data_IF_609893522216
#
_entry.id   IF_609893522216
#
_cell.length_a   1.000
_cell.length_b   1.000
_cell.length_c   1.000
_cell.angle_alpha   90.00
_cell.angle_beta   90.00
_cell.angle_gamma   90.00
#
_symmetry.space_group_name_H-M   'P 1'
#
loop_
_entity.id
_entity.type
_entity.pdbx_description
1 polymer ?
#
# COMPACT_ATOMS: atom_id res chain seq x y z
N UNK A 1 -2.91 0.37 -2.57
CA UNK A 1 -2.59 0.37 -1.43
C UNK A 1 -1.61 1.09 -0.56
N UNK A 2 -1.80 1.41 0.15
CA UNK A 2 -1.35 2.67 1.06
C UNK A 2 -0.40 2.22 2.39
N UNK A 3 1.13 2.06 2.26
CA UNK A 3 1.68 1.57 3.65
C UNK A 3 1.89 2.68 4.43
N UNK A 4 2.15 2.44 5.62
CA UNK A 4 1.46 3.05 7.32
C UNK A 4 3.27 3.32 7.16
N UNK A 5 3.65 4.72 6.80
CA UNK A 5 5.18 4.85 7.03
C UNK A 5 5.36 5.21 8.55
N UNK A 6 5.91 4.13 9.43
CA UNK A 6 6.36 4.30 10.64
C UNK A 6 6.86 5.52 11.06
N UNK A 7 7.88 6.34 10.61
CA UNK A 7 8.36 7.86 10.32
C UNK A 7 7.59 8.69 10.45
N UNK A 8 6.02 8.29 9.98
CA UNK A 8 5.02 10.16 9.53
C UNK A 8 3.79 9.55 10.21
N UNK A 9 3.52 8.06 10.76
CA UNK A 9 2.51 7.98 10.83
C UNK A 9 1.14 8.22 10.01
N UNK A 10 1.27 8.22 8.35
CA UNK A 10 0.47 8.58 7.15
C UNK A 10 0.55 7.04 6.24
N UNK A 11 -0.38 6.73 5.65
CA UNK A 11 -0.45 5.65 4.81
C UNK A 11 -0.36 6.57 3.55
N UNK A 12 0.82 5.80 2.95
CA UNK A 12 1.30 6.44 1.61
C UNK A 12 0.64 5.51 0.55
N UNK A 13 0.37 5.42 -0.42
CA UNK A 13 0.36 4.96 -1.80
C UNK A 13 1.86 3.96 -2.44
N UNK A 14 1.31 3.06 -1.64
CA UNK A 14 3.00 1.62 -2.19
C UNK A 14 3.49 2.21 -3.57
N UNK A 15 4.65 2.57 -3.99
CA UNK A 15 4.94 2.57 -4.77
C UNK A 15 6.48 1.00 -5.12
N UNK A 16 7.11 0.74 -6.19
CA UNK A 16 7.84 -0.09 -6.36
C UNK A 16 9.41 0.05 -5.87
N UNK A 17 9.59 1.88 -5.51
CA UNK A 17 11.00 1.69 -4.80
C UNK A 17 11.05 1.92 -3.21
N UNK A 18 9.55 1.73 -2.49
CA UNK A 18 9.57 1.47 -0.78
C UNK A 18 9.66 0.11 -0.51
N UNK A 19 11.07 0.31 0.38
CA UNK A 19 11.23 -0.82 1.25
C UNK A 19 10.62 -1.06 2.23
N UNK A 20 9.59 -2.47 1.99
CA UNK A 20 8.59 -2.69 3.58
C UNK A 20 9.73 -3.45 4.59
N UNK A 21 9.40 -2.75 6.03
CA UNK A 21 10.20 -3.52 7.19
C UNK A 21 9.51 -4.42 7.44
N UNK A 22 10.06 -5.38 8.36
CA UNK A 22 9.28 -6.26 9.20
C UNK A 22 8.33 -4.97 10.44
N UNK A 23 7.00 -4.98 10.69
CA UNK A 23 6.23 -4.19 11.21
C UNK A 23 5.58 -3.25 10.64
N UNK A 24 5.63 -2.71 9.71
CA UNK A 24 4.71 -2.01 8.26
C UNK A 24 3.48 -2.31 8.41
N UNK A 25 2.71 -1.07 8.34
CA UNK A 25 1.22 -1.39 8.37
C UNK A 25 0.51 -1.30 6.80
N UNK A 26 -0.07 -1.67 6.31
CA UNK A 26 -0.70 -1.39 5.16
C UNK A 26 -1.81 -1.33 5.18
N UNK A 27 -2.54 -0.38 4.31
CA UNK A 27 -4.26 0.14 4.36
C UNK A 27 -4.35 -0.06 2.68
N UNK A 28 -5.47 -1.33 2.42
CA UNK A 28 -6.01 -0.98 1.28
C UNK A 28 -7.46 -0.02 1.23
N UNK A 29 -7.15 1.61 0.33
CA UNK A 29 -8.24 1.98 0.21
C UNK A 29 -9.31 1.24 -0.82
N UNK A 30 -10.70 0.82 -0.65
CA UNK A 30 -11.53 0.90 -1.45
C UNK A 30 -11.81 2.28 -1.92
N UNK A 31 -11.56 2.62 -3.34
CA UNK A 31 -12.39 3.67 -3.77
C UNK A 31 -13.95 3.66 -3.74
N UNK A 32 -14.53 4.30 -2.93
CA UNK A 32 -16.10 3.84 -2.57
C UNK A 32 -16.80 4.38 -4.36
N UNK A 33 -17.48 3.62 -5.09
CA UNK A 33 -18.27 3.85 -5.70
C UNK A 33 -19.18 5.66 -5.68
N UNK A 34 -18.43 6.57 -6.41
CA UNK A 34 -19.38 7.86 -6.34
C UNK A 34 -20.79 7.38 -6.59
N UNK A 35 -21.43 7.64 -5.88
CA UNK A 35 -22.96 7.93 -6.41
C UNK A 35 -23.26 9.30 -7.07
N UNK A 36 -23.58 9.25 -8.36
CA UNK A 36 -23.73 10.66 -9.39
C UNK A 36 -25.00 11.35 -8.27
N UNK A 37 -24.19 12.44 -8.65
CA UNK A 37 -25.37 13.92 -8.10
C UNK A 37 -26.50 13.86 -9.17
N UNK A 38 -27.03 14.00 -8.98
CA UNK A 38 -28.31 14.03 -10.11
C UNK A 38 -28.20 15.75 -10.54
N UNK A 39 -28.72 15.95 -11.39
CA UNK A 39 -28.04 17.50 -12.71
C UNK A 39 -29.19 18.25 -11.87
N UNK A 40 -28.67 19.40 -11.99
CA UNK A 40 -29.70 20.32 -11.36
C UNK A 40 -30.90 20.31 -11.84
N UNK A 41 -31.66 20.88 -11.75
CA UNK A 41 -33.59 21.36 -12.15
C UNK A 41 -32.85 22.53 -13.09
N UNK A 42 -33.96 22.94 -14.27
CA UNK A 42 -33.59 23.67 -14.74
C UNK A 42 -34.40 24.95 -14.05
N UNK A 43 -33.61 25.85 -13.80
CA UNK A 43 -34.30 27.56 -13.09
C UNK A 43 -35.35 28.09 -13.95
N UNK A 44 -36.38 28.31 -13.19
CA UNK A 44 -37.53 29.09 -13.50
C UNK A 44 -36.66 30.67 -14.02
N UNK A 45 -37.66 31.28 -14.64
CA UNK A 45 -37.61 32.76 -15.06
C UNK A 45 -37.91 33.32 -14.09
N UNK A 46 -37.42 34.48 -13.49
CA UNK A 46 -38.20 35.81 -12.74
C UNK A 46 -36.86 36.86 -12.90
N UNK A 47 -37.77 37.90 -12.36
CA UNK A 47 -37.62 39.44 -13.70
C UNK A 47 -35.79 40.34 -13.55
N UNK A 48 -35.32 40.76 -14.23
CA UNK A 48 -34.07 41.88 -14.27
C UNK A 48 -34.83 43.14 -13.91
N UNK A 49 -33.85 43.58 -12.61
CA UNK A 49 -34.02 44.81 -11.82
C UNK A 49 -32.85 45.43 -12.05
N UNK A 50 -32.70 46.86 -12.36
CA UNK A 50 -31.38 47.27 -12.41
C UNK A 50 -30.70 47.83 -11.28
N UNK A 51 -29.21 47.38 -11.82
CA UNK A 51 -27.80 47.85 -10.97
C UNK A 51 -27.77 49.21 -10.67
N UNK A 52 -27.48 49.39 -9.34
CA UNK A 52 -26.58 50.95 -8.73
C UNK A 52 -24.87 50.70 -8.95
N UNK A 53 -24.35 52.05 -8.35
CA UNK A 53 -23.17 52.21 -9.27
C UNK A 53 -22.26 51.48 -8.39
N UNK A 54 -20.55 51.52 -8.58
CA UNK A 54 -19.20 50.86 -8.80
C UNK A 54 -18.79 51.67 -7.43
N UNK A 55 -18.86 50.57 -6.47
CA UNK A 55 -17.61 50.68 -5.25
C UNK A 55 -16.51 49.84 -5.23
N UNK A 56 -15.62 50.05 -5.36
CA UNK A 56 -14.05 48.96 -5.08
C UNK A 56 -14.38 47.80 -4.22
N UNK A 57 -14.95 46.78 -5.17
CA UNK A 57 -14.90 45.37 -4.70
C UNK A 57 -13.60 44.48 -5.60
N UNK A 58 -12.49 44.32 -4.66
CA UNK A 58 -11.35 43.64 -5.33
C UNK A 58 -11.94 42.18 -5.74
N UNK A 59 -12.21 42.06 -6.92
CA UNK A 59 -12.31 40.55 -7.66
C UNK A 59 -11.33 39.78 -7.09
N UNK A 60 -10.90 38.83 -5.88
CA UNK A 60 -10.20 37.79 -5.80
C UNK A 60 -10.35 37.19 -6.91
N UNK A 61 -9.03 37.18 -7.93
CA UNK A 61 -9.31 36.39 -9.55
C UNK A 61 -8.69 35.07 -8.79
N UNK A 62 -9.56 34.29 -8.47
CA UNK A 62 -9.17 32.77 -8.53
C UNK A 62 -8.82 31.55 -9.57
N UNK A 63 -7.95 32.22 -10.25
CA UNK A 63 -7.12 31.13 -10.69
C UNK A 63 -5.74 30.49 -10.41
N UNK A 64 -5.43 30.14 -9.90
CA UNK A 64 -4.16 29.04 -9.94
C UNK A 64 -3.34 28.92 -10.66
N UNK A 65 -3.60 29.53 -12.06
CA UNK A 65 -2.64 29.21 -13.10
C UNK A 65 -1.42 29.12 -12.55
N UNK A 66 -0.17 28.58 -13.03
CA UNK A 66 0.79 28.68 -12.65
C UNK A 66 1.75 29.47 -13.18
N UNK A 67 2.17 30.81 -12.87
CA UNK A 67 2.54 31.88 -13.13
C UNK A 67 4.13 31.91 -13.11
N UNK A 68 4.81 31.53 -12.59
CA UNK A 68 6.67 31.38 -12.50
C UNK A 68 7.00 30.51 -13.40
N UNK A 69 8.26 30.82 -13.42
CA UNK A 69 9.00 29.91 -14.72
C UNK A 69 9.92 29.06 -13.79
N UNK A 70 9.20 27.61 -13.83
CA UNK A 70 9.74 26.61 -13.34
C UNK A 70 11.45 26.31 -13.65
N UNK A 71 12.10 26.85 -14.31
CA UNK A 71 13.68 26.57 -14.64
C UNK A 71 14.22 28.12 -13.71
N UNK A 72 13.50 28.80 -13.23
CA UNK A 72 13.92 30.14 -11.96
C UNK A 72 13.21 29.17 -10.51
N UNK A 73 13.24 28.26 -10.64
CA UNK A 73 12.81 27.50 -8.97
C UNK A 73 14.25 28.07 -7.93
N UNK A 74 13.16 29.12 -6.79
CA UNK A 74 14.15 29.48 -5.87
C UNK A 74 12.87 28.86 -4.73
N UNK A 75 13.79 28.34 -3.21
CA UNK A 75 13.21 27.73 -2.39
C UNK A 75 12.57 28.80 -1.43
N UNK A 76 11.41 28.89 -1.20
CA UNK A 76 10.73 29.80 -0.45
C UNK A 76 10.62 30.39 0.42
N UNK A 77 10.51 31.71 0.71
CA UNK A 77 10.95 32.00 2.80
C UNK A 77 9.84 31.14 3.25
N UNK A 78 10.31 30.61 4.25
CA UNK A 78 9.88 29.83 5.62
C UNK A 78 8.92 30.93 6.22
N UNK A 79 7.38 30.22 6.33
CA UNK A 79 6.66 30.74 7.10
C UNK A 79 6.95 30.64 8.35
N UNK A 80 6.26 31.97 9.41
CA UNK A 80 6.86 31.83 10.42
C UNK A 80 6.31 30.97 11.66
N UNK A 81 5.30 30.50 11.44
CA UNK A 81 4.51 29.31 12.01
C UNK A 81 5.97 27.86 11.68
N UNK A 82 5.92 27.83 10.51
CA UNK A 82 7.37 26.82 10.46
C UNK A 82 8.77 27.04 11.37
N UNK A 83 9.15 28.35 10.73
CA UNK A 83 10.42 28.99 11.56
C UNK A 83 10.24 28.65 13.21
N UNK A 84 8.88 28.78 13.97
CA UNK A 84 8.85 28.72 14.95
C UNK A 84 8.88 27.51 15.68
N UNK A 85 8.08 26.44 14.57
CA UNK A 85 8.30 24.81 15.17
C UNK A 85 9.35 24.12 14.42
N UNK A 86 10.19 24.73 13.40
CA UNK A 86 11.20 23.93 13.81
C UNK A 86 12.34 24.13 14.24
N UNK A 87 12.49 25.29 15.19
CA UNK A 87 13.16 25.62 16.18
C UNK A 87 13.50 24.67 17.32
N UNK A 88 12.25 24.17 17.45
CA UNK A 88 11.79 23.32 18.74
C UNK A 88 12.39 22.00 18.64
N UNK A 89 12.65 21.65 16.93
CA UNK A 89 13.12 20.13 16.59
C UNK A 89 14.57 19.92 16.92
N UNK A 90 15.10 19.55 17.76
CA UNK A 90 16.12 19.25 18.37
C UNK A 90 17.16 18.01 17.54
N UNK A 91 16.04 16.54 17.05
CA UNK A 91 16.70 15.27 16.39
C UNK A 91 15.37 15.26 15.61
N UNK A 92 15.45 14.38 14.73
CA UNK A 92 14.89 13.88 13.84
C UNK A 92 13.34 13.16 14.59
N UNK A 93 13.48 12.73 15.94
CA UNK A 93 12.29 11.67 16.56
C UNK A 93 11.56 12.81 17.09
N UNK A 94 12.10 14.11 17.12
CA UNK A 94 11.42 14.90 17.83
C UNK A 94 10.58 16.19 16.79
N UNK A 95 10.65 15.30 15.48
CA UNK A 95 9.63 16.24 14.38
C UNK A 95 7.86 15.30 14.28
N UNK A 96 7.18 15.79 15.29
CA UNK A 96 6.27 15.78 15.00
C UNK A 96 5.19 15.25 13.48
N UNK A 97 4.62 14.50 13.21
CA UNK A 97 3.56 14.58 11.90
C UNK A 97 2.73 15.38 11.24
N UNK A 98 2.14 15.97 12.10
CA UNK A 98 1.82 17.48 12.06
C UNK A 98 2.47 18.72 11.45
N UNK A 99 3.40 18.59 11.74
CA UNK A 99 4.56 19.70 11.42
C UNK A 99 5.21 19.43 10.08
N UNK A 100 5.36 17.45 9.61
CA UNK A 100 5.76 17.38 8.62
C UNK A 100 4.51 17.73 7.64
N UNK A 101 3.57 17.61 7.80
CA UNK A 101 2.92 17.61 6.85
C UNK A 101 2.03 18.68 6.17
N UNK A 102 2.72 19.80 7.63
CA UNK A 102 2.50 21.13 7.45
C UNK A 102 3.64 21.66 6.38
N UNK A 103 4.98 21.01 6.27
CA UNK A 103 5.79 21.66 5.77
C UNK A 103 5.91 21.09 4.14
N UNK A 104 5.30 19.93 3.93
CA UNK A 104 4.83 19.34 2.82
C UNK A 104 3.87 19.96 1.82
N UNK A 105 2.75 20.44 2.27
CA UNK A 105 1.83 21.35 2.12
C UNK A 105 2.13 22.60 1.75
N UNK A 106 3.05 23.08 2.58
CA UNK A 106 3.69 24.47 2.12
C UNK A 106 4.38 24.57 0.95
N UNK A 107 5.26 23.78 0.83
CA UNK A 107 5.88 23.52 -0.53
C UNK A 107 5.38 22.56 -1.87
N UNK A 108 3.83 22.06 -1.32
CA UNK A 108 3.61 21.79 -2.64
C UNK A 108 2.58 22.47 -3.56
N UNK A 109 2.35 24.12 -2.52
CA UNK A 109 1.61 25.15 -2.80
C UNK A 109 2.41 26.06 -3.47
N UNK A 110 3.69 25.98 -2.58
CA UNK A 110 4.76 26.59 -3.77
C UNK A 110 4.89 26.19 -4.58
N UNK A 111 5.64 24.88 -4.77
CA UNK A 111 5.79 24.26 -6.34
C UNK A 111 4.65 24.54 -7.31
N UNK A 112 3.19 24.53 -6.64
CA UNK A 112 2.33 25.07 -7.54
C UNK A 112 2.12 26.26 -8.43
N UNK A 113 2.48 27.47 -8.18
CA UNK A 113 2.82 29.03 -8.15
C UNK A 113 3.89 28.27 -9.77
N UNK A 114 4.81 27.46 -9.57
CA UNK A 114 5.57 27.15 -11.17
C UNK A 114 4.95 26.56 -12.05
N UNK A 115 4.13 25.22 -11.42
CA UNK A 115 3.89 24.09 -12.63
C UNK A 115 2.81 23.45 -11.74
N UNK A 116 1.63 22.35 -11.98
CA UNK A 116 0.86 21.84 -11.62
C UNK A 116 1.78 20.50 -11.73
N UNK A 117 2.78 20.43 -12.40
CA UNK A 117 3.72 19.40 -13.09
C UNK A 117 5.05 19.34 -12.37
N UNK A 118 5.68 19.22 -11.36
CA UNK A 118 6.73 20.34 -10.78
C UNK A 118 8.13 19.04 -11.10
N UNK A 119 7.86 17.63 -11.31
CA UNK A 119 8.88 16.66 -11.86
C UNK A 119 10.17 16.96 -11.22
N UNK A 120 11.19 17.32 -11.76
CA UNK A 120 12.79 17.40 -11.01
C UNK A 120 12.31 18.75 -9.88
N UNK A 121 11.65 19.28 -10.17
CA UNK A 121 11.06 20.08 -9.00
C UNK A 121 11.49 19.83 -7.69
N UNK A 122 10.31 18.67 -7.56
CA UNK A 122 10.43 17.70 -6.16
C UNK A 122 11.65 17.51 -5.56
N UNK A 123 12.61 16.92 -6.56
CA UNK A 123 14.10 16.37 -5.94
C UNK A 123 14.62 18.09 -5.29
N UNK A 124 15.19 18.90 -6.44
CA UNK A 124 15.31 20.56 -5.57
C UNK A 124 14.66 20.77 -4.54
N UNK A 125 13.50 21.00 -4.51
CA UNK A 125 12.74 21.26 -3.17
C UNK A 125 12.91 20.57 -1.76
N UNK A 126 13.13 19.38 -2.09
CA UNK A 126 13.36 18.45 -0.86
C UNK A 126 14.59 18.37 -0.40
N UNK A 127 15.53 18.83 -1.30
CA UNK A 127 17.34 18.46 -0.95
C UNK A 127 17.56 20.23 -0.53
N UNK A 128 16.86 21.18 -0.81
CA UNK A 128 17.28 22.65 -0.37
C UNK A 128 16.18 22.40 0.96
N UNK A 129 15.26 22.12 1.36
CA UNK A 129 14.77 21.88 3.22
C UNK A 129 15.64 21.15 3.39
N UNK A 130 16.33 19.99 3.34
CA UNK A 130 17.54 19.78 4.47
C UNK A 130 18.57 20.04 4.23
N UNK A 131 19.12 21.14 3.18
CA UNK A 131 20.19 21.57 3.20
C UNK A 131 19.97 23.03 4.10
N UNK A 132 18.88 24.02 4.34
CA UNK A 132 18.21 24.50 5.35
C UNK A 132 18.35 24.00 6.63
N UNK A 133 17.52 23.11 7.11
CA UNK A 133 17.20 22.19 8.13
C UNK A 133 17.72 20.91 8.08
N UNK A 134 19.18 20.50 8.66
CA UNK A 134 20.28 19.34 8.72
C UNK A 134 19.23 18.50 9.65
N UNK A 135 18.53 18.52 10.31
CA UNK A 135 17.46 18.08 11.55
C UNK A 135 16.89 17.04 10.81
N UNK A 136 16.31 17.79 9.52
CA UNK A 136 15.58 17.15 8.57
C UNK A 136 15.94 16.14 8.15
N UNK A 137 16.87 15.67 7.72
CA UNK A 137 17.39 15.03 6.90
C UNK A 137 17.31 13.51 6.89
N UNK A 138 17.11 12.39 6.44
CA UNK A 138 16.88 11.02 5.72
C UNK A 138 18.60 10.60 6.73
N UNK A 139 18.08 9.49 7.81
CA UNK A 139 19.11 8.35 7.70
C UNK A 139 19.78 8.15 7.17
N UNK A 140 18.96 7.36 5.77
CA UNK A 140 19.82 6.56 4.79
C UNK A 140 19.32 7.02 3.35
N UNK A 141 20.58 7.24 2.39
CA UNK A 141 20.01 6.83 1.10
C UNK A 141 20.87 8.61 0.86
N UNK A 142 19.97 9.47 -0.03
CA UNK A 142 20.49 10.66 -0.50
C UNK A 142 20.34 11.77 0.54
N UNK A 143 19.68 11.42 2.08
CA UNK A 143 19.32 12.39 2.95
C UNK A 143 18.01 13.31 2.80
N UNK A 144 17.62 13.09 1.87
CA UNK A 144 16.07 14.09 1.44
C UNK A 144 14.85 13.23 0.70
N UNK A 145 15.28 12.13 0.65
CA UNK A 145 14.60 10.80 -0.25
C UNK A 145 12.47 11.02 0.30
N UNK A 146 12.66 10.69 1.71
CA UNK A 146 11.70 10.57 1.95
C UNK A 146 10.90 12.29 1.80
N UNK A 147 11.34 12.96 1.99
CA UNK A 147 10.57 14.77 1.71
C UNK A 147 10.13 14.77 0.02
N UNK A 148 11.54 14.28 -1.21
CA UNK A 148 11.22 14.39 -2.37
C UNK A 148 9.50 13.26 -2.75
N UNK A 149 9.47 11.96 -1.83
CA UNK A 149 8.51 11.21 -2.00
C UNK A 149 6.87 11.76 -1.52
N UNK A 150 7.02 12.57 -0.24
CA UNK A 150 6.28 13.47 0.29
C UNK A 150 5.36 14.81 -0.63
N UNK A 151 6.44 15.54 -1.32
CA UNK A 151 5.74 16.26 -2.19
C UNK A 151 5.75 15.96 -3.39
N UNK A 152 6.36 15.04 -3.91
CA UNK A 152 5.50 14.24 -5.35
C UNK A 152 4.05 13.59 -5.00
N UNK A 153 3.46 12.98 -3.70
CA UNK A 153 2.47 12.44 -3.46
C UNK A 153 1.31 13.61 -3.04
N UNK A 154 1.73 14.42 -2.01
CA UNK A 154 0.96 15.77 -1.90
C UNK A 154 0.47 16.18 -3.42
N UNK A 155 1.36 16.99 -3.76
CA UNK A 155 1.15 17.76 -5.43
C UNK A 155 0.24 17.00 -6.37
N UNK A 156 0.46 15.16 -6.13
CA UNK A 156 -0.39 14.34 -7.03
C UNK A 156 -1.81 14.86 -6.54
N UNK A 157 -2.16 14.68 -5.10
CA UNK A 157 -3.33 14.28 -4.51
C UNK A 157 -4.06 15.84 -4.74
N UNK A 158 -3.18 16.73 -4.06
CA UNK A 158 -3.73 18.32 -4.38
C UNK A 158 -4.50 18.49 -6.07
N UNK A 159 -3.44 17.90 -6.61
CA UNK A 159 -3.63 17.70 -8.44
C UNK A 159 -5.06 17.71 -8.70
N UNK A 160 -5.52 16.30 -8.46
CA UNK A 160 -6.31 15.89 -8.22
C UNK A 160 -7.64 16.63 -8.14
N UNK A 161 -7.43 17.79 -7.51
CA UNK A 161 -8.94 18.76 -6.94
C UNK A 161 -9.28 19.65 -8.19
N UNK A 162 -8.20 19.74 -9.02
CA UNK A 162 -8.07 20.97 -9.92
C UNK A 162 -8.66 19.84 -11.37
N UNK A 163 -9.31 18.86 -11.08
CA UNK A 163 -10.11 17.96 -12.54
C UNK A 163 -10.19 19.01 -13.70
N UNK A 164 -10.91 19.80 -13.45
CA UNK A 164 -11.34 20.75 -14.51
C UNK A 164 -10.00 21.90 -15.09
N UNK A 165 -8.83 22.24 -15.00
CA UNK A 165 -8.01 22.90 -15.01
C UNK A 165 -7.55 21.81 -16.45
N UNK A 166 -7.20 23.50 -17.39
CA UNK A 166 -6.85 22.59 -18.60
C UNK A 166 -6.09 22.02 -18.69
N UNK A 167 -5.15 21.91 -18.49
CA UNK A 167 -3.83 21.98 -18.09
C UNK A 167 -3.66 19.74 -17.75
N UNK A 168 -4.66 19.87 -16.39
CA UNK A 168 -4.78 18.29 -15.56
C UNK A 168 -6.18 17.91 -16.66
N UNK A 169 -6.68 18.62 -17.34
CA UNK A 169 -7.97 17.80 -17.98
C UNK A 169 -7.26 17.00 -19.50
N UNK A 170 -6.31 18.28 -20.26
CA UNK A 170 -5.81 17.48 -21.15
C UNK A 170 -4.92 16.38 -20.79
N UNK A 171 -3.90 16.49 -20.06
CA UNK A 171 -2.83 15.34 -19.33
C UNK A 171 -3.79 13.86 -19.27
N UNK A 172 -4.95 14.01 -18.10
CA UNK A 172 -5.95 13.28 -17.80
C UNK A 172 -6.10 12.33 -18.97
N UNK A 173 -6.37 13.39 -20.09
CA UNK A 173 -7.14 12.90 -21.72
C UNK A 173 -6.43 12.02 -22.30
N UNK A 174 -5.09 12.70 -22.17
CA UNK A 174 -3.35 11.87 -22.86
C UNK A 174 -2.89 10.74 -22.32
N UNK A 175 -3.07 10.51 -21.17
CA UNK A 175 -2.26 9.87 -20.31
C UNK A 175 -2.98 9.03 -19.11
N UNK A 176 -4.03 9.39 -18.60
CA UNK A 176 -5.35 8.72 -18.14
C UNK A 176 -5.46 7.87 -18.54
N UNK A 177 -5.74 6.76 -17.87
CA UNK A 177 -6.24 5.20 -18.13
C UNK A 177 -7.83 5.26 -18.75
N UNK A 178 -8.05 5.22 -19.46
CA UNK A 178 -9.01 4.75 -20.50
C UNK A 178 -10.01 3.45 -20.11
N UNK A 179 -11.16 3.32 -19.59
CA UNK A 179 -11.60 2.53 -19.17
C UNK A 179 -11.63 1.62 -20.47
N UNK A 180 -11.12 0.46 -20.87
CA UNK A 180 -11.49 -0.50 -21.73
C UNK A 180 -12.56 -1.08 -21.84
N UNK A 181 -13.47 -0.99 -22.59
CA UNK A 181 -14.26 -1.57 -22.69
C UNK A 181 -14.53 -2.91 -22.61
N UNK A 182 -13.29 -3.77 -22.35
CA UNK A 182 -13.49 -4.72 -21.91
C UNK A 182 -13.22 -5.67 -20.87
N UNK A 183 -12.83 -4.37 -19.74
CA UNK A 183 -12.91 -4.75 -18.82
C UNK A 183 -14.11 -4.75 -17.67
N UNK A 184 -15.11 -4.41 -18.64
CA UNK A 184 -16.41 -4.67 -18.07
C UNK A 184 -17.05 -6.21 -18.48
N UNK A 185 -16.81 -6.89 -19.35
CA UNK A 185 -16.98 -8.38 -19.99
C UNK A 185 -16.64 -9.37 -19.29
N UNK A 186 -14.99 -9.16 -19.00
CA UNK A 186 -14.32 -10.72 -18.41
C UNK A 186 -13.63 -9.67 -17.08
N UNK A 187 -13.69 -9.92 -15.82
CA UNK A 187 -13.60 -9.85 -14.72
C UNK A 187 -11.85 -10.05 -14.43
N UNK A 188 -10.56 -9.55 -15.20
CA UNK A 188 -9.39 -9.56 -15.38
C UNK A 188 -8.80 -8.40 -14.53
N UNK A 189 -9.08 -8.39 -13.51
CA UNK A 189 -8.08 -7.19 -12.38
C UNK A 189 -7.04 -7.66 -13.03
N UNK A 190 -5.65 -6.88 -13.74
CA UNK A 190 -4.68 -7.16 -13.46
C UNK A 190 -3.72 -7.15 -12.18
N UNK A 191 -2.96 -8.20 -11.87
CA UNK A 191 -2.24 -8.90 -11.08
C UNK A 191 -1.03 -8.27 -9.90
N UNK A 192 -2.16 -6.59 -9.85
CA UNK A 192 -1.61 -6.20 -8.67
C UNK A 192 -2.50 -5.97 -7.50
N UNK A 193 -2.20 -7.11 -6.41
CA UNK A 193 -2.88 -7.55 -5.13
C UNK A 193 -4.02 -7.79 -5.09
N UNK A 194 -4.07 -9.29 -5.57
CA UNK A 194 -5.13 -10.03 -5.09
C UNK A 194 -5.38 -9.92 -3.51
N UNK A 195 -5.00 -8.59 -2.95
CA UNK A 195 -6.24 -8.80 -1.76
C UNK A 195 -7.42 -8.29 -1.81
N UNK A 196 -7.51 -10.16 -2.03
CA UNK A 196 -9.20 -10.08 -2.14
C UNK A 196 -9.43 -9.74 -0.73
N UNK A 197 -10.17 -8.19 -0.98
CA UNK A 197 -11.43 -8.08 0.04
C UNK A 197 -12.46 -8.80 -0.08
N UNK A 198 -12.30 -9.49 1.32
CA UNK A 198 -14.12 -10.72 0.93
C UNK A 198 -14.68 -10.35 -0.17
N UNK A 199 -15.11 -10.63 -0.91
CA UNK A 199 -16.69 -10.70 -1.66
C UNK A 199 -17.19 -11.49 -0.19
N UNK A 200 -18.17 -10.36 -0.57
CA UNK A 200 -19.72 -10.37 0.58
C UNK A 200 -19.45 -11.93 1.13
N UNK A 201 -19.11 -12.36 1.97
CA UNK A 201 -19.18 -13.95 2.48
C UNK A 201 -20.12 -14.13 2.65
N UNK A 202 -20.86 -14.39 1.68
CA UNK A 202 -22.47 -14.93 2.12
C UNK A 202 -22.46 -15.87 3.04
N UNK A 203 -21.80 -16.59 4.11
CA UNK A 203 -21.87 -17.37 5.13
C UNK A 203 -23.39 -17.10 5.90
N UNK A 204 -24.19 -18.07 6.40
CA UNK A 204 -24.96 -17.54 7.13
C UNK A 204 -25.09 -17.44 8.22
N UNK A 205 -25.62 -16.38 8.71
CA UNK A 205 -25.31 -14.84 10.09
C UNK A 205 -25.58 -16.13 11.39
N UNK A 206 -24.50 -17.00 11.92
CA UNK A 206 -24.32 -17.36 13.21
C UNK A 206 -24.81 -16.03 13.81
N UNK A 207 -25.53 -15.69 14.79
CA UNK A 207 -25.32 -14.85 15.77
C UNK A 207 -24.29 -14.51 16.74
N UNK A 208 -23.79 -12.87 17.34
CA UNK A 208 -22.74 -12.66 17.35
C UNK A 208 -22.29 -13.94 18.47
N UNK A 209 -23.36 -13.76 19.33
CA UNK A 209 -23.44 -15.00 20.81
C UNK A 209 -22.17 -15.96 20.54
N UNK A 210 -22.62 -16.76 19.67
CA UNK A 210 -22.32 -17.93 18.97
C UNK A 210 -21.15 -18.25 18.28
N UNK A 211 -20.90 -16.71 17.60
CA UNK A 211 -19.51 -16.56 17.31
C UNK A 211 -18.67 -16.62 18.17
N UNK A 212 -19.39 -15.77 19.19
CA UNK A 212 -18.28 -15.91 20.31
C UNK A 212 -17.87 -16.87 21.03
N UNK A 213 -19.28 -17.80 21.57
CA UNK A 213 -19.22 -19.24 21.93
C UNK A 213 -17.74 -20.33 21.28
N UNK A 214 -17.97 -20.39 19.90
CA UNK A 214 -17.26 -20.84 18.99
C UNK A 214 -15.57 -20.55 19.22
N UNK A 215 -15.09 -18.85 19.59
CA UNK A 215 -13.90 -18.63 19.60
C UNK A 215 -13.20 -19.13 21.03
N UNK A 216 -14.15 -18.63 22.23
CA UNK A 216 -13.75 -19.48 23.14
C UNK A 216 -13.55 -20.43 23.47
N UNK A 217 -14.73 -21.77 22.50
CA UNK A 217 -14.32 -23.03 22.46
C UNK A 217 -13.49 -23.29 22.16
N UNK A 218 -12.77 -22.71 21.15
CA UNK A 218 -11.23 -22.81 20.33
C UNK A 218 -10.45 -22.11 21.28
N UNK A 219 -10.51 -21.28 22.00
CA UNK A 219 -9.66 -20.45 22.68
C UNK A 219 -8.89 -21.94 23.94
N UNK A 220 -10.09 -22.31 24.50
CA UNK A 220 -10.09 -23.24 25.97
C UNK A 220 -9.21 -24.57 24.85
N UNK A 221 -9.76 -25.17 24.30
CA UNK A 221 -9.07 -26.04 23.50
C UNK A 221 -7.55 -26.27 23.38
N UNK A 222 -7.19 -24.86 22.80
CA UNK A 222 -5.71 -24.70 22.56
C UNK A 222 -4.99 -24.65 23.49
N UNK A 223 -5.69 -24.03 25.00
CA UNK A 223 -4.80 -23.82 26.12
C UNK A 223 -4.42 -25.43 26.71
N UNK A 224 -4.98 -26.40 25.85
CA UNK A 224 -5.35 -28.31 26.74
C UNK A 224 -3.74 -28.54 26.09
N UNK A 225 -2.87 -29.87 27.04
CA UNK A 225 -1.74 -29.98 26.69
C UNK A 225 -1.58 -31.00 25.35
N UNK A 226 -3.18 -31.82 25.42
CA UNK A 226 -3.74 -32.33 24.06
C UNK A 226 -4.82 -31.52 23.71
N UNK A 227 -4.76 -30.83 22.60
CA UNK A 227 -6.05 -29.84 21.95
C UNK A 227 -6.36 -30.91 20.93
N UNK A 228 -7.96 -31.36 21.06
CA UNK A 228 -8.47 -31.54 19.96
C UNK A 228 -8.72 -30.36 18.41
N UNK A 229 -7.68 -30.83 17.96
CA UNK A 229 -7.38 -30.27 16.20
C UNK A 229 -8.60 -30.43 15.07
N UNK A 230 -9.60 -30.80 15.21
CA UNK A 230 -10.94 -31.49 14.58
C UNK A 230 -11.73 -30.40 15.51
N UNK A 231 -11.92 -30.30 16.76
CA UNK A 231 -13.12 -28.77 17.54
C UNK A 231 -12.20 -27.46 17.31
N UNK A 232 -10.76 -27.24 17.04
CA UNK A 232 -10.13 -26.53 16.63
C UNK A 232 -10.70 -25.71 15.00
N UNK A 233 -10.07 -26.92 14.20
CA UNK A 233 -10.63 -26.35 12.99
C UNK A 233 -12.12 -26.08 12.68
N UNK A 234 -13.03 -26.66 12.99
CA UNK A 234 -14.61 -26.25 13.21
C UNK A 234 -15.04 -24.90 13.81
N UNK A 235 -14.34 -24.78 15.26
CA UNK A 235 -14.21 -23.59 15.64
C UNK A 235 -13.65 -22.44 14.64
N UNK A 236 -11.98 -22.64 13.67
CA UNK A 236 -11.81 -21.94 12.94
C UNK A 236 -12.49 -21.71 11.83
N UNK A 237 -13.15 -22.87 11.25
CA UNK A 237 -14.70 -22.74 9.89
C UNK A 237 -15.61 -21.64 10.12
N UNK A 238 -15.84 -22.04 11.84
CA UNK A 238 -17.40 -21.36 11.60
C UNK A 238 -16.93 -19.46 12.08
N UNK A 239 -15.87 -19.76 12.69
CA UNK A 239 -15.71 -17.59 13.28
C UNK A 239 -14.81 -17.42 11.65
N UNK A 240 -14.57 -18.13 10.48
CA UNK A 240 -13.70 -17.32 9.73
C UNK A 240 -14.44 -15.76 9.04
N UNK A 241 -15.79 -16.35 8.23
CA UNK A 241 -16.26 -14.94 7.82
C UNK A 241 -16.00 -14.01 8.92
N UNK A 242 -16.92 -13.82 10.18
CA UNK A 242 -16.87 -12.96 11.30
C UNK A 242 -14.94 -12.58 11.79
N UNK A 243 -14.09 -13.24 11.87
CA UNK A 243 -12.60 -13.14 11.39
C UNK A 243 -12.19 -11.93 10.34
N UNK A 244 -12.92 -12.41 9.40
CA UNK A 244 -12.64 -11.65 8.36
C UNK A 244 -12.61 -10.46 7.61
N UNK A 245 -14.16 -10.07 8.36
CA UNK A 245 -15.11 -9.08 8.84
C UNK A 245 -14.55 -8.05 9.34
N UNK A 246 -14.09 -8.80 10.53
CA UNK A 246 -13.03 -7.86 11.84
C UNK A 246 -11.62 -7.53 12.00
N UNK A 247 -11.02 -8.07 11.12
CA UNK A 247 -9.61 -7.74 10.55
C UNK A 247 -9.65 -6.80 9.49
N UNK A 248 -11.00 -6.74 8.35
CA UNK A 248 -10.78 -6.12 7.79
C UNK A 248 -10.93 -4.69 8.29
N UNK A 249 -12.75 -4.52 8.88
CA UNK A 249 -13.35 -3.30 9.75
C UNK A 249 -12.27 -2.69 10.61
N UNK A 250 -11.78 -3.84 11.67
CA UNK A 250 -10.64 -3.00 13.15
C UNK A 250 -9.43 -2.73 12.83
N UNK A 251 -9.31 -3.92 11.73
CA UNK A 251 -7.72 -3.40 11.90
C UNK A 251 -6.36 -3.87 12.67
N UNK A 252 -7.14 -5.56 13.37
CA UNK A 252 -6.16 -5.44 15.11
C UNK A 252 -4.69 -5.28 14.34
N UNK A 253 -2.98 -5.32 15.38
CA UNK A 253 -2.48 -6.14 15.41
C UNK A 253 -2.36 -7.53 15.33
N UNK A 254 -1.15 -7.98 14.83
CA UNK A 254 -1.11 -9.49 14.82
C UNK A 254 -0.83 -10.15 16.34
N UNK A 255 -0.47 -9.54 17.16
CA UNK A 255 -0.82 -9.57 18.48
C UNK A 255 -2.21 -10.30 18.96
N UNK A 256 -3.13 -9.16 18.97
CA UNK A 256 -4.74 -9.02 19.40
C UNK A 256 -5.53 -10.44 18.28
N UNK A 257 -4.74 -10.70 16.83
CA UNK A 257 -5.77 -11.74 16.40
C UNK A 257 -4.72 -12.55 16.95
N UNK A 258 -3.52 -13.35 16.94
CA UNK A 258 -3.39 -14.38 17.55
C UNK A 258 -3.63 -14.40 19.20
N UNK A 259 -3.93 -13.24 19.84
CA UNK A 259 -4.63 -13.82 20.87
C UNK A 259 -5.84 -13.88 21.51
N UNK A 260 -7.06 -13.71 19.84
CA UNK A 260 -8.27 -14.18 19.71
C UNK A 260 -8.68 -15.41 19.09
N UNK A 261 -7.89 -15.65 17.67
CA UNK A 261 -7.08 -16.92 16.74
C UNK A 261 -5.94 -17.79 17.75
N UNK A 262 -5.98 -18.20 18.65
CA UNK A 262 -3.88 -18.91 18.91
C UNK A 262 -3.70 -19.80 17.86
N UNK A 263 -4.74 -20.44 17.24
CA UNK A 263 -4.56 -21.83 16.18
C UNK A 263 -3.92 -20.70 14.68
N UNK A 264 -3.85 -19.53 15.09
CA UNK A 264 -3.13 -19.04 13.70
C UNK A 264 -1.43 -19.03 13.70
N UNK A 265 -1.17 -18.92 14.91
CA UNK A 265 0.33 -19.29 15.44
C UNK A 265 1.03 -20.49 14.45
N UNK A 266 0.21 -21.70 14.14
CA UNK A 266 0.56 -22.30 13.44
C UNK A 266 0.53 -22.44 11.65
N UNK A 267 1.38 -22.65 11.18
CA UNK A 267 1.63 -22.69 9.75
C UNK A 267 0.53 -23.21 8.75
N UNK A 268 0.33 -24.58 9.54
CA UNK A 268 -0.80 -25.29 8.94
C UNK A 268 -2.45 -24.10 8.93
N UNK A 269 -2.64 -23.74 10.11
CA UNK A 269 -3.77 -22.93 9.73
C UNK A 269 -3.79 -22.04 9.09
N UNK A 270 -3.00 -21.05 9.21
CA UNK A 270 -2.79 -19.77 7.84
C UNK A 270 -2.55 -20.19 6.65
N UNK A 271 -2.11 -21.87 6.48
CA UNK A 271 -2.83 -22.68 4.86
C UNK A 271 -4.17 -22.52 4.34
N UNK A 272 -4.96 -23.05 5.68
CA UNK A 272 -6.07 -23.64 5.72
C UNK A 272 -7.05 -22.01 5.32
N UNK A 273 -6.63 -21.23 6.26
CA UNK A 273 -6.84 -19.46 5.85
C UNK A 273 -6.99 -19.27 4.60
N UNK A 274 -5.97 -19.75 3.65
CA UNK A 274 -6.09 -19.09 2.18
C UNK A 274 -7.17 -20.43 1.25
N UNK A 275 -7.33 -21.58 1.83
CA UNK A 275 -7.95 -22.22 1.30
C UNK A 275 -9.56 -22.26 2.17
N UNK A 276 -10.16 -21.44 2.82
CA UNK A 276 -11.49 -21.04 3.23
C UNK A 276 -11.50 -19.81 2.50
N UNK A 277 -10.50 -19.00 1.87
CA UNK A 277 -10.53 -18.19 0.60
C UNK A 277 -10.74 -18.26 -0.76
N UNK A 278 -11.23 -19.92 -0.67
CA UNK A 278 -11.53 -20.36 -2.44
C UNK A 278 -10.20 -20.20 -2.74
N UNK A 279 -9.20 -20.34 -1.98
CA UNK A 279 -7.95 -20.52 -2.79
C UNK A 279 -7.63 -22.12 -2.88
N UNK A 280 -6.89 -22.56 -3.78
CA UNK A 280 -6.19 -23.90 -4.09
C UNK A 280 -5.08 -24.40 -2.91
N UNK A 281 -4.71 -25.20 -2.86
CA UNK A 281 -3.99 -25.85 -1.91
C UNK A 281 -2.53 -25.33 -1.46
N UNK A 282 -2.20 -24.33 -0.99
CA UNK A 282 -0.96 -23.52 -0.99
C UNK A 282 0.10 -24.42 -1.02
N UNK A 283 0.67 -25.67 -0.76
CA UNK A 283 1.71 -26.34 -0.86
C UNK A 283 1.37 -27.32 -2.01
N UNK A 284 0.50 -28.11 -2.57
CA UNK A 284 0.23 -28.37 -4.07
C UNK A 284 1.04 -27.41 -5.36
N UNK A 285 0.16 -26.52 -4.96
CA UNK A 285 0.14 -25.14 -6.07
C UNK A 285 1.77 -24.72 -5.89
N UNK A 286 2.55 -24.56 -4.68
CA UNK A 286 3.70 -23.93 -5.11
C UNK A 286 4.96 -24.97 -5.60
N UNK A 287 4.26 -26.16 -5.14
CA UNK A 287 5.03 -27.45 -5.94
C UNK A 287 4.92 -27.80 -7.19
N UNK A 288 3.59 -27.94 -7.82
CA UNK A 288 3.31 -27.53 -9.19
C UNK A 288 4.32 -26.34 -10.08
N UNK A 289 3.70 -25.16 -9.31
CA UNK A 289 4.69 -23.99 -10.09
C UNK A 289 5.73 -23.81 -9.78
N UNK A 290 6.29 -25.15 -9.23
CA UNK A 290 8.37 -24.92 -9.26
C UNK A 290 8.45 -25.77 -10.31
N UNK A 291 7.65 -26.77 -9.73
CA UNK A 291 8.24 -28.00 -11.45
C UNK A 291 8.19 -27.19 -12.58
N UNK A 292 7.14 -26.69 -12.75
CA UNK A 292 7.15 -26.36 -14.27
C UNK A 292 7.74 -25.02 -14.37
N UNK A 293 8.30 -24.12 -13.49
CA UNK A 293 9.05 -23.00 -13.88
C UNK A 293 10.25 -22.81 -13.92
N UNK A 294 10.64 -23.95 -13.19
CA UNK A 294 12.15 -24.04 -12.37
C UNK A 294 13.23 -23.96 -13.99
N UNK A 295 12.95 -24.45 -14.65
CA UNK A 295 14.28 -24.07 -15.85
C UNK A 295 13.83 -22.82 -16.54
N UNK A 296 12.93 -22.15 -16.56
CA UNK A 296 12.38 -20.64 -17.10
C UNK A 296 13.04 -19.54 -15.94
N UNK A 297 13.13 -20.40 -14.77
CA UNK A 297 13.61 -18.83 -13.51
C UNK A 297 14.92 -19.39 -13.49
N UNK A 298 15.64 -20.71 -14.32
CA UNK A 298 17.36 -20.47 -13.97
C UNK A 298 17.53 -19.93 -15.61
N UNK A 299 17.06 -19.76 -15.91
CA UNK A 299 17.17 -18.82 -17.47
C UNK A 299 17.09 -17.45 -16.82
N UNK A 300 15.96 -16.89 -16.36
CA UNK A 300 16.02 -15.39 -16.11
C UNK A 300 16.93 -14.80 -14.86
N UNK A 301 17.33 -16.36 -14.16
CA UNK A 301 18.02 -15.58 -13.18
C UNK A 301 19.35 -15.68 -13.52
N UNK A 302 20.03 -16.44 -14.97
CA UNK A 302 21.12 -16.39 -15.08
C UNK A 302 22.56 -16.76 -14.02
N UNK A 303 23.46 -15.84 -13.33
CA UNK A 303 24.85 -16.36 -13.04
C UNK A 303 24.47 -15.92 -11.71
N UNK A 304 22.94 -15.25 -11.57
CA UNK A 304 22.32 -14.76 -9.87
C UNK A 304 22.24 -16.00 -9.78
N UNK A 305 21.77 -17.44 -10.11
CA UNK A 305 21.87 -19.19 -8.99
C UNK A 305 23.19 -19.29 -8.06
N UNK A 306 22.86 -19.28 -6.85
CA UNK A 306 23.59 -19.52 -5.96
C UNK A 306 24.24 -21.18 -6.06
N UNK A 307 25.49 -21.48 -5.15
CA UNK A 307 25.65 -23.02 -5.14
C UNK A 307 25.02 -23.78 -4.48
N UNK A 308 24.13 -23.41 -3.43
CA UNK A 308 23.01 -23.98 -3.03
C UNK A 308 21.84 -24.42 -3.85
N UNK A 309 21.34 -23.93 -4.88
CA UNK A 309 20.68 -23.34 -5.81
C UNK A 309 20.37 -25.48 -6.52
N UNK A 310 21.96 -25.06 -7.35
CA UNK A 310 22.46 -26.28 -7.69
C UNK A 310 22.23 -27.18 -7.23
N UNK A 311 23.29 -27.65 -5.82
CA UNK A 311 23.05 -28.79 -4.55
C UNK A 311 22.05 -29.27 -4.51
N UNK A 312 20.50 -27.99 -4.72
CA UNK A 312 19.95 -28.49 -4.43
C UNK A 312 19.11 -29.45 -5.13
N UNK A 313 19.09 -28.81 -6.66
CA UNK A 313 18.81 -29.50 -8.00
C UNK A 313 19.78 -31.19 -7.87
N UNK A 314 21.07 -31.11 -7.97
CA UNK A 314 21.60 -32.06 -7.99
C UNK A 314 21.08 -32.66 -6.41
N UNK A 315 20.60 -32.82 -5.77
CA UNK A 315 20.13 -33.63 -4.76
C UNK A 315 19.10 -34.37 -5.23
N UNK A 316 18.01 -33.31 -6.12
CA UNK A 316 16.71 -33.53 -6.66
C UNK A 316 16.83 -35.04 -7.52
N UNK A 317 17.97 -35.23 -8.05
CA UNK A 317 17.71 -36.22 -9.27
C UNK A 317 18.38 -37.23 -8.67
N UNK A 318 18.99 -37.66 -7.17
CA UNK A 318 18.95 -38.49 -6.49
C UNK A 318 17.86 -39.14 -5.35
N UNK A 319 16.86 -38.31 -5.50
CA UNK A 319 15.45 -38.83 -4.79
C UNK A 319 14.66 -39.21 -5.44
N UNK A 320 13.38 -40.07 -4.68
CA UNK A 320 12.40 -40.46 -5.02
C UNK A 320 11.30 -39.04 -5.41
N UNK A 321 10.55 -40.10 -6.22
CA UNK A 321 9.27 -38.56 -6.98
C UNK A 321 9.18 -37.44 -5.86
N UNK A 322 8.89 -37.54 -4.93
CA UNK A 322 8.06 -37.37 -3.84
C UNK A 322 9.54 -36.27 -2.94
N UNK A 323 10.32 -36.34 -2.90
CA UNK A 323 12.46 -35.86 -2.30
C UNK A 323 12.44 -35.09 -3.46
N UNK A 324 12.36 -35.21 -4.96
CA UNK A 324 12.77 -34.92 -6.20
C UNK A 324 11.54 -33.41 -6.42
N UNK A 325 10.60 -33.22 -5.85
CA UNK A 325 9.53 -31.88 -6.04
C UNK A 325 10.00 -31.26 -4.74
N UNK A 326 9.88 -31.99 -3.45
CA UNK A 326 10.51 -31.19 -2.52
C UNK A 326 11.76 -30.49 -2.79
N UNK A 327 12.76 -31.10 -2.98
CA UNK A 327 14.00 -30.27 -3.50
C UNK A 327 14.22 -29.79 -4.50
N UNK A 328 13.32 -30.05 -5.74
CA UNK A 328 13.05 -28.99 -6.94
C UNK A 328 12.40 -27.48 -6.44
N UNK A 329 11.13 -27.60 -5.67
CA UNK A 329 10.67 -26.64 -5.10
C UNK A 329 11.29 -25.65 -4.00
N UNK A 330 11.97 -26.27 -3.19
CA UNK A 330 13.26 -25.51 -2.68
C UNK A 330 14.15 -24.49 -3.55
N UNK A 331 14.83 -25.32 -4.58
CA UNK A 331 15.60 -25.01 -5.19
C UNK A 331 15.01 -23.33 -5.31
N UNK A 332 13.50 -23.83 -6.01
CA UNK A 332 12.94 -22.57 -7.00
C UNK A 332 12.58 -21.51 -6.02
N UNK A 333 12.18 -21.92 -4.85
CA UNK A 333 12.06 -20.41 -3.73
C UNK A 333 13.35 -20.02 -2.95
N UNK A 334 14.30 -20.32 -3.52
CA UNK A 334 15.79 -20.20 -3.21
C UNK A 334 15.89 -19.14 -4.47
N UNK A 335 16.02 -19.16 -5.48
CA UNK A 335 16.25 -18.82 -6.33
C UNK A 335 15.34 -17.77 -6.75
N UNK A 336 13.90 -17.68 -6.60
CA UNK A 336 13.05 -17.14 -6.98
C UNK A 336 13.10 -15.30 -6.52
N UNK A 337 13.72 -14.94 -5.33
CA UNK A 337 14.02 -13.59 -4.70
C UNK A 337 15.31 -12.71 -5.62
N UNK A 338 16.21 -13.82 -6.13
CA UNK A 338 16.82 -13.16 -6.96
C UNK A 338 16.95 -12.63 -8.12
N UNK A 339 15.81 -13.60 -8.95
CA UNK A 339 15.21 -12.80 -10.28
C UNK A 339 14.88 -11.36 -9.88
N UNK A 340 14.32 -10.94 -8.68
CA UNK A 340 14.17 -9.59 -8.59
C UNK A 340 15.13 -8.89 -7.38
N UNK A 341 16.42 -9.02 -7.53
CA UNK A 341 17.70 -8.42 -6.66
C UNK A 341 17.28 -8.53 -5.07
N UNK A 342 16.47 -9.92 -4.62
CA UNK A 342 16.15 -9.83 -3.04
C UNK A 342 17.15 -10.74 -2.86
N UNK A 343 16.97 -10.82 -1.52
CA UNK A 343 18.24 -12.09 -0.90
C UNK A 343 17.49 -13.16 -0.33
N UNK A 344 17.75 -14.38 -0.69
CA UNK A 344 16.88 -15.31 0.01
C UNK A 344 16.61 -15.46 1.44
N UNK A 345 17.44 -15.16 2.44
CA UNK A 345 17.96 -15.40 3.77
C UNK A 345 17.06 -14.64 4.34
N UNK A 346 16.07 -12.45 3.74
CA UNK A 346 15.42 -12.47 4.25
C UNK A 346 13.93 -12.79 4.51
N UNK A 347 13.98 -14.31 3.82
CA UNK A 347 12.50 -14.78 3.21
C UNK A 347 12.71 -16.21 4.09
N UNK A 348 13.61 -16.91 3.69
CA UNK A 348 14.13 -18.48 4.06
C UNK A 348 14.85 -18.25 5.44
N UNK A 349 15.15 -19.18 6.52
CA UNK A 349 15.33 -19.10 8.10
C UNK A 349 15.87 -21.00 7.35
N UNK A 350 17.14 -20.83 7.78
CA UNK A 350 17.76 -22.33 8.14
C UNK A 350 18.05 -23.11 7.01
N UNK A 351 18.55 -22.67 5.72
CA UNK A 351 18.75 -23.03 4.76
C UNK A 351 19.92 -24.34 4.21
N UNK A 352 20.48 -24.53 5.34
CA UNK A 352 21.47 -25.39 5.56
C UNK A 352 21.37 -26.53 6.17
#
# INVERSE_FOLDING_TARGET
IQVLDTDLGEYLDWDIDMTLSAGSKIRASLLAPRQPTPPPAPAADAPEVPAPPLGDVLIIQEGLSPTLDPRKYMFPATPKDLVHNLSKVKTRKDLRPDLRFRIVEWLCFDLFRYTLYPGKLYEKAAQQLVLRHKVLADAIGSGYGSWHFALKYKCKYERAKFENDGEVASNKQKFGKKPSSQDAANGSESAKRVCRQPEKLEAPSEDEHSIQGHIRSMQKEMCKALPNMEKVQDGMSRTFSARRQWIAMEHPSVQEILSRYPALEGAEEIFREVERLGGDPPVETIVAVAEKQIDTLLNVAAKKADKSTFEMLEKAEACDTEGQKLMTTLAFLLLLPRTVRERPDAFLKDTA
#
